data_IF_732516905129
#
_entry.id   IF_732516905129
#
_cell.length_a   1.000
_cell.length_b   1.000
_cell.length_c   1.000
_cell.angle_alpha   90.00
_cell.angle_beta   90.00
_cell.angle_gamma   90.00
#
_symmetry.space_group_name_H-M   'P 1'
#
loop_
_entity.id
_entity.type
_entity.pdbx_description
1 polymer ?
#
# COMPACT_ATOMS: atom_id res chain seq x y z
N UNK A 1 23.84 -16.14 33.77
CA UNK A 1 23.39 -15.15 33.18
C UNK A 1 22.18 -15.21 33.61
N UNK A 2 21.56 -13.89 34.56
CA UNK A 2 20.23 -14.04 34.98
C UNK A 2 19.16 -14.07 34.07
N UNK A 3 17.89 -14.52 34.43
CA UNK A 3 16.67 -14.81 34.11
C UNK A 3 16.16 -13.39 33.03
N UNK A 4 16.66 -12.02 33.85
CA UNK A 4 16.04 -11.07 33.07
C UNK A 4 17.04 -10.47 31.93
N UNK A 5 18.31 -10.75 32.11
CA UNK A 5 19.38 -10.65 30.70
C UNK A 5 19.59 -11.21 29.88
N UNK A 6 18.77 -13.16 29.93
CA UNK A 6 18.26 -13.27 28.84
C UNK A 6 17.27 -13.14 28.04
N UNK A 7 16.18 -12.65 28.71
CA UNK A 7 14.71 -11.91 28.13
C UNK A 7 14.95 -10.86 26.87
N UNK A 8 15.97 -9.98 27.78
CA UNK A 8 16.69 -8.56 27.17
C UNK A 8 17.77 -9.62 25.77
N UNK A 9 18.22 -10.41 25.97
CA UNK A 9 18.77 -10.92 24.50
C UNK A 9 18.09 -11.44 23.45
N UNK A 10 17.04 -11.88 24.65
CA UNK A 10 15.79 -12.73 23.18
C UNK A 10 15.57 -11.67 22.27
N UNK A 11 14.70 -10.15 23.24
CA UNK A 11 13.77 -9.34 22.85
C UNK A 11 14.60 -8.22 21.86
N UNK A 12 15.74 -8.26 22.39
CA UNK A 12 16.79 -7.58 21.34
C UNK A 12 17.20 -8.39 19.77
N UNK A 13 17.08 -9.27 19.56
CA UNK A 13 17.31 -10.17 18.55
C UNK A 13 15.67 -9.89 17.79
N UNK A 14 14.73 -10.53 18.73
CA UNK A 14 13.80 -10.12 18.15
C UNK A 14 13.37 -8.51 17.12
N UNK A 15 13.79 -7.46 17.70
CA UNK A 15 14.32 -6.14 17.55
C UNK A 15 14.66 -6.30 16.07
N UNK A 16 15.92 -6.83 16.33
CA UNK A 16 17.11 -7.09 15.49
C UNK A 16 16.49 -7.18 13.88
N UNK A 17 15.45 -8.73 13.71
CA UNK A 17 14.92 -9.23 12.78
C UNK A 17 13.66 -8.75 12.64
N UNK A 18 12.75 -8.23 12.86
CA UNK A 18 11.96 -7.04 12.90
C UNK A 18 12.34 -5.77 12.12
N UNK A 19 13.40 -5.41 12.27
CA UNK A 19 14.46 -4.31 11.95
C UNK A 19 14.65 -4.11 9.92
N UNK A 20 15.40 -5.91 10.15
CA UNK A 20 15.56 -6.15 8.79
C UNK A 20 14.11 -6.67 7.98
N UNK A 21 13.35 -7.07 8.77
CA UNK A 21 11.57 -7.33 7.72
C UNK A 21 11.32 -5.74 7.43
N UNK A 22 11.48 -4.96 8.31
CA UNK A 22 10.91 -3.37 7.73
C UNK A 22 11.81 -2.70 6.24
N UNK A 23 12.77 -3.49 6.42
CA UNK A 23 13.62 -2.90 5.33
C UNK A 23 12.73 -3.64 4.05
N UNK A 24 12.60 -4.44 3.85
CA UNK A 24 11.86 -5.65 3.00
C UNK A 24 10.57 -5.06 2.99
N UNK A 25 9.79 -4.60 4.11
CA UNK A 25 9.16 -4.46 3.73
C UNK A 25 8.43 -2.83 3.00
N UNK A 26 10.13 -1.99 3.12
CA UNK A 26 9.76 -0.54 2.51
C UNK A 26 10.13 -1.33 1.09
N UNK A 27 11.26 -1.95 0.78
CA UNK A 27 11.56 -2.12 -0.49
C UNK A 27 10.54 -2.82 -1.33
N UNK A 28 9.50 -3.47 -0.56
CA UNK A 28 8.23 -3.83 -1.60
C UNK A 28 7.53 -2.53 -1.95
N UNK A 29 7.38 -1.70 -0.63
CA UNK A 29 5.95 -0.63 -0.86
C UNK A 29 6.72 0.12 -1.91
N UNK A 30 7.96 1.00 -1.96
CA UNK A 30 8.84 1.76 -2.90
C UNK A 30 8.42 0.75 -4.56
N UNK A 31 8.35 -0.55 -4.43
CA UNK A 31 8.22 -1.29 -5.99
C UNK A 31 7.18 -1.32 -5.91
N UNK A 32 5.49 -1.36 -5.34
CA UNK A 32 4.51 -1.19 -5.55
C UNK A 32 4.45 0.12 -6.13
N UNK A 33 4.52 0.84 -5.55
CA UNK A 33 4.46 2.50 -5.58
C UNK A 33 5.00 3.02 -6.97
N UNK A 34 6.11 2.70 -7.38
CA UNK A 34 6.98 2.38 -9.15
C UNK A 34 5.78 1.72 -9.51
N UNK A 35 5.40 0.28 -9.79
CA UNK A 35 4.41 -0.07 -10.67
C UNK A 35 2.92 0.77 -10.44
N UNK A 36 3.22 1.29 -9.58
CA UNK A 36 1.21 2.21 -10.03
C UNK A 36 1.40 3.11 -11.03
N UNK A 37 2.23 3.64 -11.14
CA UNK A 37 2.72 4.76 -12.43
C UNK A 37 2.00 4.27 -13.95
N UNK A 38 2.55 2.74 -14.41
CA UNK A 38 2.27 2.51 -15.65
C UNK A 38 0.79 1.96 -15.34
N UNK A 39 -0.13 1.20 -14.04
CA UNK A 39 -1.39 1.07 -13.92
C UNK A 39 -2.06 2.15 -14.69
N UNK A 40 -1.67 3.72 -13.88
CA UNK A 40 -2.42 4.79 -13.95
C UNK A 40 -2.65 5.54 -15.49
N UNK A 41 -1.40 5.10 -16.29
CA UNK A 41 -0.87 5.62 -17.49
C UNK A 41 -1.93 4.47 -18.76
N UNK A 42 -1.98 3.29 -18.46
CA UNK A 42 -2.80 2.09 -19.23
C UNK A 42 -4.13 2.58 -18.69
N UNK A 43 -4.91 2.81 -17.42
CA UNK A 43 -6.15 3.34 -17.10
C UNK A 43 -6.88 4.77 -17.85
N UNK A 44 -5.66 5.84 -17.69
CA UNK A 44 -6.01 6.90 -18.79
C UNK A 44 -6.00 6.56 -20.60
N UNK A 45 -5.25 5.86 -21.09
CA UNK A 45 -5.03 5.74 -21.96
C UNK A 45 -6.41 5.16 -22.66
N UNK A 46 -6.91 3.56 -21.50
CA UNK A 46 -8.00 3.00 -21.97
C UNK A 46 -9.13 3.94 -21.59
N UNK A 47 -9.56 4.93 -20.84
CA UNK A 47 -10.38 6.17 -21.00
C UNK A 47 -10.32 7.12 -22.11
N UNK A 48 -9.46 7.49 -22.59
CA UNK A 48 -9.01 8.40 -24.21
C UNK A 48 -9.46 7.47 -25.30
N UNK A 49 -9.15 6.24 -25.25
CA UNK A 49 -9.57 5.17 -26.68
C UNK A 49 -11.30 4.90 -26.42
N UNK A 50 -11.80 4.76 -25.49
CA UNK A 50 -13.02 4.94 -25.12
C UNK A 50 -14.10 5.97 -24.89
N UNK A 51 -12.98 7.28 -24.87
CA UNK A 51 -13.76 8.89 -25.25
C UNK A 51 -13.72 8.85 -26.86
N UNK A 52 -13.19 8.47 -27.32
CA UNK A 52 -13.03 8.96 -28.81
C UNK A 52 -14.04 8.21 -29.71
N UNK A 53 -13.70 6.85 -29.20
CA UNK A 53 -15.00 5.90 -29.97
C UNK A 53 -16.55 6.14 -29.53
N UNK A 54 -16.73 6.80 -28.61
CA UNK A 54 -18.10 7.24 -27.76
C UNK A 54 -18.37 8.67 -28.95
N UNK A 55 -17.15 9.61 -29.24
CA UNK A 55 -17.41 10.62 -29.72
C UNK A 55 -17.59 10.46 -31.41
N UNK A 56 -17.06 9.20 -31.69
CA UNK A 56 -16.96 8.84 -33.57
C UNK A 56 -18.71 8.09 -33.53
N UNK A 57 -19.12 7.43 -32.38
CA UNK A 57 -20.49 7.10 -32.18
C UNK A 57 -21.57 8.12 -32.06
N UNK A 58 -21.30 9.03 -31.84
CA UNK A 58 -21.64 10.42 -31.16
C UNK A 58 -22.16 11.18 -32.40
N UNK A 59 -20.94 11.53 -33.26
CA UNK A 59 -20.67 11.90 -34.69
C UNK A 59 -21.93 11.28 -35.80
N UNK A 60 -21.89 9.92 -35.53
CA UNK A 60 -22.63 8.93 -36.43
C UNK A 60 -24.14 9.76 -36.52
N UNK A 61 -24.40 9.17 -34.92
CA UNK A 61 -25.80 9.38 -34.46
C UNK A 61 -26.74 11.22 -35.11
N UNK A 62 -25.63 11.61 -34.39
CA UNK A 62 -26.04 13.12 -35.05
C UNK A 62 -26.24 13.59 -36.71
N UNK A 63 -25.45 12.62 -37.37
CA UNK A 63 -25.42 12.43 -38.59
C UNK A 63 -27.01 11.74 -39.22
N UNK A 64 -26.87 11.04 -38.94
CA UNK A 64 -28.84 9.66 -38.96
C UNK A 64 -29.71 10.66 -38.42
N UNK A 65 -29.40 11.37 -37.38
CA UNK A 65 -30.69 12.22 -36.66
C UNK A 65 -30.95 13.51 -38.08
N UNK A 66 -29.92 13.91 -38.37
CA UNK A 66 -29.87 15.29 -39.41
C UNK A 66 -30.25 15.04 -41.00
N UNK A 67 -29.89 13.76 -41.04
CA UNK A 67 -30.92 12.85 -42.40
C UNK A 67 -32.41 12.89 -42.36
N UNK A 68 -32.37 12.16 -40.93
CA UNK A 68 -33.95 12.12 -40.49
C UNK A 68 -34.79 13.54 -40.82
N UNK A 69 -34.59 14.35 -40.02
CA UNK A 69 -34.98 15.31 -39.98
C UNK A 69 -34.73 16.71 -41.05
N UNK A 70 -34.12 16.04 -42.35
CA UNK A 70 -33.87 17.10 -43.41
C UNK A 70 -32.79 18.36 -43.24
N UNK A 71 -32.21 18.16 -42.26
CA UNK A 71 -31.28 19.41 -42.29
C UNK A 71 -29.72 18.72 -42.80
N UNK A 72 -29.80 17.50 -43.77
CA UNK A 72 -28.92 17.19 -44.33
C UNK A 72 -29.59 16.58 -45.56
N UNK A 73 -28.70 16.30 -46.74
CA UNK A 73 -29.71 16.13 -47.65
C UNK A 73 -29.52 14.21 -47.38
N UNK A 74 -31.04 13.66 -48.32
CA UNK A 74 -31.20 12.29 -47.80
C UNK A 74 -30.77 11.54 -48.45
N UNK A 75 -29.73 9.98 -48.87
CA UNK A 75 -29.19 9.63 -49.83
C UNK A 75 -29.85 8.01 -48.82
N UNK A 76 -29.95 6.87 -49.22
CA UNK A 76 -30.50 5.70 -48.88
C UNK A 76 -29.07 4.98 -48.98
N UNK A 77 -28.16 4.94 -49.32
CA UNK A 77 -27.02 4.37 -49.21
C UNK A 77 -26.25 4.93 -48.39
N UNK A 78 -25.84 6.46 -48.45
CA UNK A 78 -25.25 7.16 -47.27
C UNK A 78 -25.59 6.50 -46.06
N UNK A 79 -26.99 6.64 -45.90
CA UNK A 79 -27.76 6.60 -44.32
C UNK A 79 -27.34 4.78 -43.75
N UNK A 80 -27.50 3.98 -45.08
CA UNK A 80 -27.01 2.26 -44.76
C UNK A 80 -25.19 2.24 -44.31
N UNK A 81 -24.64 3.13 -45.19
CA UNK A 81 -23.58 2.71 -44.37
C UNK A 81 -23.09 3.74 -43.33
N UNK A 82 -23.64 4.47 -42.82
CA UNK A 82 -23.28 5.26 -41.77
C UNK A 82 -23.85 4.45 -40.88
N UNK A 83 -25.09 3.58 -40.82
CA UNK A 83 -25.42 2.91 -39.97
C UNK A 83 -24.40 1.77 -39.46
N UNK A 84 -24.14 1.00 -40.65
CA UNK A 84 -22.99 -0.01 -40.53
C UNK A 84 -21.83 0.12 -40.14
N UNK A 85 -21.67 1.61 -39.87
CA UNK A 85 -20.25 1.98 -39.25
C UNK A 85 -20.57 2.27 -38.01
N UNK A 86 -21.47 2.83 -37.96
CA UNK A 86 -21.74 2.93 -36.16
C UNK A 86 -22.04 2.14 -35.35
N UNK A 87 -22.67 0.49 -36.09
CA UNK A 87 -22.90 -0.57 -35.16
C UNK A 87 -21.66 -0.96 -35.23
N UNK A 88 -20.41 -1.07 -35.86
CA UNK A 88 -19.19 -0.96 -35.89
C UNK A 88 -18.33 -0.65 -34.70
N UNK A 89 -18.75 0.85 -34.62
CA UNK A 89 -17.85 1.83 -33.76
C UNK A 89 -18.69 1.60 -32.39
N UNK A 90 -20.36 1.11 -32.08
CA UNK A 90 -20.71 0.66 -31.02
C UNK A 90 -20.00 -0.45 -30.50
N UNK A 91 -19.93 -1.39 -31.34
CA UNK A 91 -19.10 -2.88 -30.95
C UNK A 91 -17.92 -2.27 -30.13
N UNK A 92 -16.86 -2.03 -30.88
CA UNK A 92 -15.42 -1.52 -30.20
C UNK A 92 -15.57 -0.48 -29.56
N UNK A 93 -16.77 0.50 -29.06
CA UNK A 93 -16.88 1.03 -27.88
C UNK A 93 -16.97 0.60 -26.37
N UNK A 94 -18.19 -0.36 -26.64
CA UNK A 94 -18.76 -1.82 -25.64
C UNK A 94 -17.45 -2.16 -25.23
N UNK A 95 -16.26 -2.73 -26.19
CA UNK A 95 -15.05 -3.52 -25.90
C UNK A 95 -14.19 -2.24 -24.83
N UNK A 96 -14.04 -1.24 -25.14
CA UNK A 96 -13.05 -0.39 -24.89
C UNK A 96 -13.58 0.00 -23.65
N UNK A 97 -15.06 0.03 -23.08
CA UNK A 97 -15.66 0.40 -22.06
C UNK A 97 -14.92 -1.15 -21.06
N UNK A 98 -15.38 -2.20 -21.81
CA UNK A 98 -14.90 -2.97 -20.62
C UNK A 98 -13.16 -3.28 -20.45
N UNK A 99 -12.16 -2.94 -21.62
CA UNK A 99 -10.99 -2.56 -21.43
C UNK A 99 -10.99 -1.14 -19.95
N UNK A 100 -11.76 -0.41 -19.86
CA UNK A 100 -11.50 0.66 -18.72
C UNK A 100 -11.85 0.06 -17.37
N UNK A 101 -13.05 -0.76 -17.72
CA UNK A 101 -13.34 -1.27 -16.44
C UNK A 101 -12.17 -2.38 -16.12
N UNK A 102 -11.41 -3.70 -16.54
CA UNK A 102 -10.03 -3.97 -16.85
C UNK A 102 -9.48 -3.37 -16.03
N UNK A 103 -8.93 -2.13 -16.74
CA UNK A 103 -7.61 -1.36 -16.07
C UNK A 103 -8.57 -0.69 -14.42
N UNK A 104 -9.50 -0.47 -14.55
CA UNK A 104 -9.94 0.14 -12.71
C UNK A 104 -9.52 -0.84 -11.87
N UNK A 105 -10.45 -1.56 -12.33
CA UNK A 105 -10.02 -3.47 -11.19
C UNK A 105 -8.41 -3.34 -10.62
N UNK A 106 -7.59 -3.43 -12.18
CA UNK A 106 -6.52 -3.94 -11.37
C UNK A 106 -5.59 -2.60 -11.28
N UNK A 107 -6.16 -0.95 -11.23
CA UNK A 107 -5.85 -0.12 -10.43
C UNK A 107 -6.16 -0.41 -8.93
N UNK A 108 -7.26 -0.62 -8.62
CA UNK A 108 -7.95 -0.55 -7.18
C UNK A 108 -7.00 -1.72 -6.55
N UNK A 109 -6.94 -3.21 -6.80
CA UNK A 109 -6.40 -4.04 -6.41
C UNK A 109 -4.73 -4.04 -6.17
N UNK A 110 -4.45 -3.17 -6.92
CA UNK A 110 -2.84 -2.49 -6.56
C UNK A 110 -2.45 -1.74 -5.75
N UNK A 111 -4.13 -0.73 -5.21
CA UNK A 111 -3.67 0.58 -4.02
C UNK A 111 -4.28 -0.57 -3.27
N UNK A 112 -5.02 -1.60 -2.97
CA UNK A 112 -5.20 -2.26 -2.00
C UNK A 112 -4.38 -3.17 -1.11
N UNK A 113 -3.31 -3.70 -2.47
CA UNK A 113 -1.73 -4.03 -2.10
C UNK A 113 -1.14 -3.25 -1.60
N UNK A 114 -0.96 -1.64 -1.70
CA UNK A 114 0.08 -0.73 -1.05
C UNK A 114 -0.72 -0.57 0.35
N UNK A 115 -2.07 -0.41 0.52
CA UNK A 115 -2.62 -0.53 1.64
C UNK A 115 -1.98 -1.47 2.22
N UNK A 116 -2.40 -2.20 2.39
CA UNK A 116 -2.13 -3.59 2.70
C UNK A 116 -0.59 -3.62 3.43
N UNK A 117 0.50 -3.57 2.67
CA UNK A 117 1.78 -3.00 2.70
C UNK A 117 2.39 -1.92 3.78
N UNK A 118 1.75 -0.85 3.76
CA UNK A 118 1.35 0.19 4.85
C UNK A 118 1.07 -0.28 6.40
N UNK A 119 -0.03 -1.10 6.51
CA UNK A 119 -1.05 -1.64 7.57
C UNK A 119 0.34 -1.97 8.17
N UNK A 120 1.25 -3.48 7.01
CA UNK A 120 2.08 -4.29 7.56
C UNK A 120 3.21 -3.71 8.06
N UNK A 121 3.79 -2.70 7.37
CA UNK A 121 4.73 -1.59 8.23
C UNK A 121 4.16 -0.96 9.68
N UNK A 122 3.10 -0.67 9.46
CA UNK A 122 2.40 -0.10 10.95
C UNK A 122 2.46 -1.28 12.02
N UNK A 123 1.97 -2.39 11.31
CA UNK A 123 2.36 -3.28 12.66
C UNK A 123 3.73 -3.46 13.09
N UNK A 124 4.01 -3.95 12.34
CA UNK A 124 5.87 -4.09 12.93
C UNK A 124 6.46 -3.11 13.63
N UNK A 125 6.25 -1.50 12.99
CA UNK A 125 6.73 -1.00 14.56
C UNK A 125 5.82 -1.19 15.45
N UNK A 126 5.01 -1.18 15.50
CA UNK A 126 4.57 -1.43 17.16
C UNK A 126 4.59 -2.89 17.85
N UNK A 127 4.81 -3.74 16.95
CA UNK A 127 5.58 -4.91 17.82
C UNK A 127 6.73 -4.59 17.84
N UNK A 128 7.92 -3.48 17.32
CA UNK A 128 9.28 -3.55 17.96
C UNK A 128 9.00 -2.44 19.11
N UNK A 129 8.41 -0.90 19.04
CA UNK A 129 7.94 -0.40 20.16
C UNK A 129 7.72 -1.05 21.46
N UNK A 130 7.22 -2.39 20.97
CA UNK A 130 6.55 -2.73 22.53
C UNK A 130 7.69 -3.80 22.79
N UNK A 131 8.76 -4.66 22.15
CA UNK A 131 10.02 -5.27 22.39
C UNK A 131 10.88 -4.05 22.68
N UNK A 132 10.93 -3.19 22.70
CA UNK A 132 11.73 -1.98 23.50
C UNK A 132 11.36 -1.45 24.30
N UNK A 133 9.83 -0.87 24.63
CA UNK A 133 9.32 -0.78 26.03
C UNK A 133 9.74 -2.18 26.98
N UNK A 134 9.84 -3.04 26.70
CA UNK A 134 10.04 -4.04 27.61
C UNK A 134 11.20 -4.36 27.84
N UNK A 135 12.29 -4.13 27.03
CA UNK A 135 13.72 -3.94 27.33
C UNK A 135 13.95 -2.90 28.53
N UNK A 136 13.15 -1.81 28.15
CA UNK A 136 13.65 -1.00 29.02
C UNK A 136 13.34 -0.78 30.66
N UNK A 137 11.86 -1.30 30.30
CA UNK A 137 11.41 -2.28 32.23
C UNK A 137 12.69 -3.31 32.50
N UNK A 138 13.36 -4.10 32.27
CA UNK A 138 13.84 -5.34 32.23
C UNK A 138 14.80 -4.68 32.76
N UNK A 139 15.91 -3.63 32.20
CA UNK A 139 17.04 -3.11 31.91
C UNK A 139 16.72 -2.38 33.45
N UNK A 140 15.88 -1.22 33.69
CA UNK A 140 15.80 -0.46 34.90
C UNK A 140 15.34 -1.67 36.32
N UNK A 141 15.11 -2.82 35.93
CA UNK A 141 15.09 -4.20 36.81
C UNK A 141 16.36 -4.13 37.64
N UNK A 142 16.99 -4.78 36.32
CA UNK A 142 18.08 -4.89 36.17
C UNK A 142 19.09 -4.14 37.32
N UNK A 143 19.03 -2.92 37.24
CA UNK A 143 20.24 -1.35 37.56
C UNK A 143 19.51 -1.29 38.97
N UNK A 144 18.32 -1.73 39.45
CA UNK A 144 17.92 -1.72 40.76
C UNK A 144 18.18 -2.57 41.41
N UNK A 145 18.54 -4.38 40.88
CA UNK A 145 19.27 -5.17 41.44
C UNK A 145 20.86 -4.72 42.02
N UNK A 146 21.08 -3.92 41.16
CA UNK A 146 22.13 -3.56 41.40
C UNK A 146 22.78 -2.38 42.23
N UNK A 147 22.01 -1.54 42.46
CA UNK A 147 21.97 -0.56 43.50
C UNK A 147 21.66 -1.05 44.75
N UNK A 148 20.53 -2.41 44.87
CA UNK A 148 20.08 -2.87 46.10
C UNK A 148 21.58 -3.66 46.73
N UNK A 149 21.97 -4.04 45.71
CA UNK A 149 23.37 -5.09 45.97
C UNK A 149 24.85 -4.23 46.50
N UNK A 150 24.76 -2.92 45.71
CA UNK A 150 25.94 -1.92 46.26
C UNK A 150 25.44 -1.78 47.70
N UNK A 151 24.05 -1.07 48.38
CA UNK A 151 23.91 -0.56 49.19
C UNK A 151 24.10 -1.54 50.49
N UNK A 152 23.67 -3.05 50.01
CA UNK A 152 24.20 -3.69 50.97
C UNK A 152 25.47 -4.39 51.42
N UNK A 153 26.00 -4.05 50.40
CA UNK A 153 27.74 -3.74 50.51
C UNK A 153 28.60 -2.99 51.42
N UNK A 154 27.52 -1.62 51.17
CA UNK A 154 28.13 -0.51 51.75
C UNK A 154 27.93 -0.43 53.59
N UNK A 155 26.70 -1.25 53.69
CA UNK A 155 25.97 -1.43 54.95
C UNK A 155 27.18 -2.29 55.73
N UNK A 156 26.75 -3.60 55.31
CA UNK A 156 27.89 -5.02 55.70
C UNK A 156 29.17 -4.52 56.06
N UNK A 157 29.87 -3.35 55.15
CA UNK A 157 31.45 -3.10 55.22
C UNK A 157 31.10 -2.20 56.77
N UNK A 158 30.51 -0.99 56.94
CA UNK A 158 30.51 -0.07 57.58
C UNK A 158 29.86 -0.87 58.98
N UNK A 159 28.88 -2.16 58.98
CA UNK A 159 29.21 -2.77 60.13
C UNK A 159 30.20 -3.55 60.57
N UNK A 160 30.73 -4.18 59.36
CA UNK A 160 32.01 -4.73 59.75
C UNK A 160 32.95 -3.72 60.40
N UNK A 161 33.52 -2.76 60.34
CA UNK A 161 34.02 -1.36 60.61
C UNK A 161 33.74 -1.15 62.31
N UNK A 162 32.80 -0.93 62.04
CA UNK A 162 31.85 -0.66 63.95
C UNK A 162 32.36 -2.19 64.83
N UNK A 163 32.15 -2.98 64.15
CA UNK A 163 32.17 -4.17 64.97
C UNK A 163 34.18 -4.53 65.07
N UNK A 164 35.39 -3.61 64.87
CA UNK A 164 36.76 -3.99 65.01
C UNK A 164 37.14 -2.59 65.70
N UNK A 165 36.08 -1.59 66.10
CA UNK A 165 36.57 -0.55 66.76
C UNK A 165 35.87 -0.69 67.88
#
# INVERSE_FOLDING_TARGET
MSAPKRQIAALSRAVSRRQRSEQDLRARLAQLVAARLPLVENEAQARGHAAELEAQARSYRERITAMMAGAEPFSIDTLTAIRLYAEEVNRHHAKACEAVKAAQHALIEHDAGIANTRREIAKNRGRIDLCEKRIGILQRVLDGIAADAEDEDIEETALARLARG
#
